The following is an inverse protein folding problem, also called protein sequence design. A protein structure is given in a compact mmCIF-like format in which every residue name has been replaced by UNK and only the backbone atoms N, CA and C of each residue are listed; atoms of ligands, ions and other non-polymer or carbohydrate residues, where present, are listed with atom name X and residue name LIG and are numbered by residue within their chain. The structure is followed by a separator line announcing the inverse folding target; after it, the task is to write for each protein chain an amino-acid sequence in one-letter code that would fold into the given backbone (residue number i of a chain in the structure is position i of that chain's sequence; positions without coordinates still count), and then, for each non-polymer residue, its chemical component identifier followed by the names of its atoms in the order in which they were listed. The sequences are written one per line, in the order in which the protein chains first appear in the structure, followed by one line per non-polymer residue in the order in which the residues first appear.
data_IF_736644428118
#
_entry.id   IF_736644428118
#
_cell.length_a   1.000
_cell.length_b   1.000
_cell.length_c   1.000
_cell.angle_alpha   90.00
_cell.angle_beta   90.00
_cell.angle_gamma   90.00
#
_symmetry.space_group_name_H-M   'P 1'
#
loop_
_entity.id
_entity.type
_entity.pdbx_description
1 polymer ?
#
# COMPACT_ATOMS: atom_id res chain seq x y z
N UNK A 1 -28.23 9.28 10.46
CA UNK A 1 -27.11 9.98 9.85
C UNK A 1 -25.70 8.69 9.80
N UNK A 2 -24.89 8.73 9.02
CA UNK A 2 -23.94 7.51 8.75
C UNK A 2 -23.25 7.69 9.74
N UNK A 3 -22.51 6.94 10.67
CA UNK A 3 -21.78 7.01 11.46
C UNK A 3 -19.81 6.29 11.02
N UNK A 4 -18.80 6.84 11.20
CA UNK A 4 -17.64 5.95 11.08
C UNK A 4 -17.92 4.70 10.44
N UNK A 5 -18.42 3.68 11.43
CA UNK A 5 -18.32 2.13 11.27
C UNK A 5 -19.43 1.76 9.82
N UNK A 6 -20.58 2.36 9.76
CA UNK A 6 -21.28 2.43 9.13
C UNK A 6 -20.90 2.80 7.30
N UNK A 7 -19.98 3.98 7.53
CA UNK A 7 -18.98 4.15 5.96
C UNK A 7 -17.77 3.55 5.39
N UNK A 8 -17.36 2.63 6.81
CA UNK A 8 -16.12 1.48 6.79
C UNK A 8 -16.73 0.34 6.20
N UNK A 9 -17.87 -0.43 6.49
CA UNK A 9 -18.71 -1.34 6.37
C UNK A 9 -19.35 -1.37 4.44
N UNK A 10 -19.61 0.06 4.37
CA UNK A 10 -19.94 0.31 3.09
C UNK A 10 -19.02 0.24 1.65
N UNK A 11 -17.96 0.72 2.56
CA UNK A 11 -16.35 1.12 1.89
C UNK A 11 -15.75 -0.41 1.50
N UNK A 12 -16.10 -1.31 2.63
CA UNK A 12 -15.20 -2.79 2.56
C UNK A 12 -16.54 -3.39 1.76
N UNK A 13 -17.35 -3.49 1.31
CA UNK A 13 -18.24 -4.07 0.93
C UNK A 13 -18.27 -4.12 -0.35
N UNK A 14 -18.20 -2.66 -0.98
CA UNK A 14 -18.03 -2.39 -2.49
C UNK A 14 -16.62 -2.65 -2.60
N UNK A 15 -15.62 -2.62 -2.16
CA UNK A 15 -14.38 -3.19 -2.20
C UNK A 15 -14.42 -4.71 -2.55
N UNK A 16 -15.05 -5.62 -1.63
CA UNK A 16 -15.43 -7.02 -2.23
C UNK A 16 -16.31 -7.22 -3.47
N UNK A 17 -16.87 -6.31 -3.82
CA UNK A 17 -17.73 -6.63 -4.93
C UNK A 17 -17.31 -5.89 -6.57
N UNK A 18 -16.18 -4.99 -5.92
CA UNK A 18 -15.38 -4.69 -7.02
C UNK A 18 -13.73 -4.78 -7.42
N UNK A 19 -13.26 -5.34 -6.16
CA UNK A 19 -11.44 -5.54 -6.09
C UNK A 19 -10.92 -4.29 -6.05
N UNK A 20 -11.44 -2.88 -5.84
CA UNK A 20 -10.73 -1.53 -5.83
C UNK A 20 -11.77 -0.76 -4.75
N UNK A 21 -10.94 -0.08 -4.02
CA UNK A 21 -11.29 1.42 -3.61
C UNK A 21 -11.51 2.57 -4.24
N UNK A 22 -12.96 3.78 -4.50
CA UNK A 22 -13.20 4.93 -4.74
C UNK A 22 -12.07 5.70 -3.59
N UNK A 23 -11.36 6.18 -4.12
CA UNK A 23 -10.66 7.75 -3.27
C UNK A 23 -11.92 8.67 -3.36
N UNK A 24 -12.60 8.98 -4.46
CA UNK A 24 -13.47 10.35 -4.55
C UNK A 24 -14.41 9.88 -3.54
N UNK A 25 -15.13 8.72 -3.94
CA UNK A 25 -16.80 7.87 -3.02
C UNK A 25 -16.11 8.39 -1.57
N UNK A 26 -14.88 7.48 -1.32
CA UNK A 26 -15.04 7.70 0.36
C UNK A 26 -14.30 8.91 1.03
N UNK A 27 -13.65 9.72 0.07
CA UNK A 27 -13.40 11.30 0.30
C UNK A 27 -14.88 12.06 0.90
N UNK A 28 -15.78 11.77 0.11
CA UNK A 28 -16.69 12.42 0.04
C UNK A 28 -18.17 11.68 1.20
N UNK A 29 -18.05 10.30 1.66
CA UNK A 29 -18.67 10.18 2.70
C UNK A 29 -17.46 10.61 4.06
N UNK A 30 -16.81 10.35 3.79
CA UNK A 30 -16.22 11.14 5.07
C UNK A 30 -16.06 12.52 5.34
N UNK A 31 -16.35 13.34 4.62
CA UNK A 31 -17.11 14.66 4.64
C UNK A 31 -17.70 15.32 5.62
N UNK A 32 -18.66 13.91 5.41
CA UNK A 32 -19.71 14.16 6.40
C UNK A 32 -19.56 13.86 8.07
N UNK A 33 -18.21 13.36 8.62
CA UNK A 33 -17.88 12.90 9.55
C UNK A 33 -16.64 14.19 10.26
N UNK A 34 -16.70 14.01 11.73
CA UNK A 34 -16.25 15.19 12.43
C UNK A 34 -14.70 14.22 12.00
N UNK A 35 -13.40 15.35 12.53
CA UNK A 35 -12.31 14.88 12.29
C UNK A 35 -11.91 13.75 13.04
N UNK A 36 -12.09 13.22 14.00
CA UNK A 36 -11.65 12.28 14.93
C UNK A 36 -12.43 11.30 14.47
N UNK A 37 -13.87 10.90 13.97
CA UNK A 37 -14.52 10.18 13.67
C UNK A 37 -14.35 9.87 11.79
N UNK A 38 -13.51 10.40 11.01
CA UNK A 38 -12.94 10.56 9.78
C UNK A 38 -11.38 9.65 10.10
N UNK A 39 -10.56 10.20 11.08
CA UNK A 39 -9.37 9.30 11.49
C UNK A 39 -9.76 7.71 11.77
N UNK A 40 -10.54 7.58 12.57
CA UNK A 40 -10.95 6.25 13.39
C UNK A 40 -11.93 5.54 11.70
N UNK A 41 -12.50 6.15 10.78
CA UNK A 41 -12.78 5.28 9.68
C UNK A 41 -12.38 5.10 8.64
N UNK A 42 -10.85 5.96 8.25
CA UNK A 42 -10.01 5.90 7.77
C UNK A 42 -9.06 4.14 8.01
N UNK A 43 -8.58 4.46 9.23
CA UNK A 43 -7.79 3.54 10.30
C UNK A 43 -8.80 2.43 9.92
N UNK A 44 -10.09 1.84 10.10
CA UNK A 44 -10.94 0.91 9.92
C UNK A 44 -10.81 0.27 8.75
N UNK A 45 -11.12 1.29 7.52
CA UNK A 45 -11.35 0.63 6.13
C UNK A 45 -9.54 -0.34 5.79
N UNK A 46 -8.20 1.06 5.71
CA UNK A 46 -7.17 0.59 5.48
C UNK A 46 -6.65 -0.58 6.05
N UNK A 47 -6.97 -0.47 7.65
CA UNK A 47 -6.11 -1.05 8.26
C UNK A 47 -6.61 -2.49 8.28
N UNK A 48 -8.02 -3.04 8.23
CA UNK A 48 -8.63 -4.19 8.02
C UNK A 48 -7.65 -4.45 6.41
N UNK A 49 -8.23 -3.60 5.49
CA UNK A 49 -7.67 -4.08 4.25
C UNK A 49 -6.09 -4.40 4.26
N UNK A 50 -5.37 -3.68 5.09
CA UNK A 50 -3.62 -4.37 4.94
C UNK A 50 -3.80 -5.87 6.14
N UNK A 51 -4.41 -6.01 6.93
CA UNK A 51 -4.21 -7.07 8.24
C UNK A 51 -5.29 -7.93 7.29
N UNK A 52 -6.26 -7.91 6.39
CA UNK A 52 -7.52 -8.59 6.35
C UNK A 52 -6.94 -10.04 6.19
N UNK A 53 -5.64 -10.65 5.42
CA UNK A 53 -5.19 -12.21 5.38
C UNK A 53 -5.59 -12.74 6.84
N UNK A 54 -4.55 -11.68 8.04
CA UNK A 54 -4.74 -11.98 9.38
C UNK A 54 -5.70 -12.08 9.89
N UNK A 55 -6.75 -11.04 9.52
CA UNK A 55 -7.89 -11.25 10.61
C UNK A 55 -9.29 -12.24 10.19
N UNK A 56 -8.75 -12.32 8.99
CA UNK A 56 -9.42 -14.06 8.03
C UNK A 56 -9.07 -15.38 8.35
N UNK A 57 -7.74 -15.32 8.54
CA UNK A 57 -7.76 -16.55 9.39
C UNK A 57 -7.64 -16.62 10.88
N UNK A 58 -7.92 -15.57 11.82
CA UNK A 58 -8.35 -15.17 12.86
C UNK A 58 -9.94 -16.11 13.46
N UNK A 59 -10.56 -15.06 12.03
CA UNK A 59 -12.01 -15.55 11.87
C UNK A 59 -12.35 -16.92 11.70
N UNK A 60 -11.51 -17.82 10.88
CA UNK A 60 -11.37 -19.01 10.52
C UNK A 60 -11.35 -19.95 11.71
N UNK A 61 -10.87 -19.83 12.91
CA UNK A 61 -10.73 -20.28 14.22
C UNK A 61 -11.93 -20.68 14.60
N UNK A 62 -13.14 -19.65 14.62
CA UNK A 62 -14.60 -19.79 15.27
C UNK A 62 -15.76 -19.56 14.39
N UNK A 63 -15.46 -19.26 12.84
CA UNK A 63 -16.10 -19.23 11.68
C UNK A 63 -16.08 -20.50 10.83
N UNK A 64 -16.75 -21.78 11.04
CA UNK A 64 -16.77 -23.44 9.83
C UNK A 64 -16.99 -23.04 8.81
N UNK A 65 -17.57 -22.01 8.19
CA UNK A 65 -18.31 -22.17 6.99
C UNK A 65 -18.48 -20.52 6.62
N UNK A 66 -17.10 -19.83 6.08
CA UNK A 66 -17.46 -18.19 5.88
C UNK A 66 -17.78 -17.96 4.66
N UNK A 67 -17.68 -18.88 3.80
CA UNK A 67 -18.56 -18.61 2.51
C UNK A 67 -20.02 -18.54 2.24
N UNK A 68 -20.66 -19.37 3.48
CA UNK A 68 -22.08 -19.03 3.52
C UNK A 68 -22.63 -18.26 4.38
N UNK A 69 -22.09 -16.79 5.17
CA UNK A 69 -22.13 -15.48 5.60
C UNK A 69 -21.66 -14.42 4.57
N UNK A 70 -23.26 -14.02 4.82
CA UNK A 70 -22.71 -12.13 3.71
C UNK A 70 -22.16 -11.73 3.58
N UNK A 71 -21.59 -11.23 2.58
CA UNK A 71 -20.40 -10.49 2.77
C UNK A 71 -20.49 -9.12 3.93
N UNK A 72 -21.66 -8.52 3.85
CA UNK A 72 -21.56 -7.64 4.85
C UNK A 72 -21.48 -8.14 6.22
N UNK A 73 -21.93 -9.15 6.57
CA UNK A 73 -21.96 -9.55 7.86
C UNK A 73 -20.13 -10.27 8.57
N UNK A 74 -19.81 -10.37 7.02
CA UNK A 74 -18.35 -11.21 7.21
C UNK A 74 -17.33 -9.41 7.40
N UNK A 75 -17.87 -8.34 6.68
CA UNK A 75 -17.18 -7.43 6.81
C UNK A 75 -17.64 -6.79 8.47
N UNK A 76 -18.63 -6.61 8.81
CA UNK A 76 -18.64 -6.56 10.35
C UNK A 76 -17.98 -7.52 11.38
N UNK A 77 -18.09 -8.65 11.26
CA UNK A 77 -16.90 -9.32 11.67
C UNK A 77 -15.75 -9.46 11.70
N UNK A 78 -15.31 -9.17 10.51
CA UNK A 78 -13.68 -8.09 10.18
C UNK A 78 -13.28 -6.94 10.84
N UNK A 79 -14.05 -5.73 10.94
CA UNK A 79 -13.91 -4.68 11.67
C UNK A 79 -14.19 -5.06 13.02
N UNK A 80 -14.88 -5.98 13.76
CA UNK A 80 -14.93 -6.56 14.99
C UNK A 80 -13.60 -6.68 15.19
N UNK A 81 -12.84 -7.75 14.65
CA UNK A 81 -11.79 -8.17 14.79
C UNK A 81 -10.73 -7.49 14.86
N UNK A 82 -10.62 -6.23 13.91
CA UNK A 82 -9.86 -5.49 13.72
C UNK A 82 -9.98 -4.49 15.11
N UNK A 83 -10.89 -3.63 15.27
CA UNK A 83 -10.76 -2.80 16.79
C UNK A 83 -10.32 -3.92 17.76
N UNK A 84 -10.78 -5.12 17.90
CA UNK A 84 -10.67 -6.05 19.27
C UNK A 84 -8.95 -6.52 19.27
N UNK A 85 -8.17 -6.51 18.54
CA UNK A 85 -7.15 -7.34 18.16
C UNK A 85 -6.02 -5.79 17.80
N UNK A 86 -6.37 -5.05 17.07
CA UNK A 86 -5.34 -3.91 16.87
C UNK A 86 -5.80 -2.50 17.30
N UNK A 87 -6.71 -2.02 17.53
CA UNK A 87 -7.00 -0.83 18.46
C UNK A 87 -7.03 -0.84 19.63
N UNK A 88 -6.14 -0.62 20.54
CA UNK A 88 -6.01 -0.01 21.62
C UNK A 88 -6.74 0.75 22.26
N UNK A 89 -7.24 1.42 21.88
CA UNK A 89 -8.16 2.61 21.98
C UNK A 89 -9.77 2.43 22.04
N UNK A 90 -9.85 1.13 21.53
CA UNK A 90 -11.62 0.63 21.75
C UNK A 90 -11.76 -0.31 22.44
N UNK A 91 -12.39 -0.34 23.65
CA UNK A 91 -12.31 -0.85 24.35
C UNK A 91 -13.43 -2.65 23.64
N UNK A 92 -13.01 -3.91 24.07
CA UNK A 92 -13.84 -5.15 23.37
C UNK A 92 -15.29 -5.04 23.52
N UNK A 93 -15.76 -4.85 24.74
CA UNK A 93 -17.45 -4.70 24.36
C UNK A 93 -18.00 -3.85 23.37
N UNK A 94 -17.11 -2.73 23.59
CA UNK A 94 -18.02 -1.79 22.41
C UNK A 94 -17.45 -2.03 20.89
N UNK A 95 -16.68 -2.80 20.74
CA UNK A 95 -16.14 -3.48 19.74
C UNK A 95 -17.51 -3.93 19.15
N UNK A 96 -17.70 -5.26 20.34
CA UNK A 96 -18.42 -6.14 20.02
C UNK A 96 -20.32 -5.91 20.14
N UNK A 97 -20.80 -4.71 20.73
CA UNK A 97 -22.04 -3.92 20.64
C UNK A 97 -22.25 -3.08 19.26
N UNK A 98 -21.32 -2.34 19.10
CA UNK A 98 -21.20 -1.78 17.75
C UNK A 98 -20.94 -2.85 16.83
N UNK A 99 -20.56 -3.77 16.85
CA UNK A 99 -20.35 -4.62 15.42
C UNK A 99 -22.06 -5.84 15.41
N UNK A 100 -22.49 -5.78 16.38
CA UNK A 100 -23.57 -6.42 16.48
C UNK A 100 -24.80 -5.02 16.42
N UNK A 101 -24.56 -4.16 16.63
CA UNK A 101 -25.24 -2.89 15.84
C UNK A 101 -25.54 -2.51 14.47
N UNK A 102 -24.61 -2.91 13.96
CA UNK A 102 -24.81 -2.78 12.25
C UNK A 102 -25.26 -4.22 11.48
N UNK A 103 -25.10 -5.28 12.09
CA UNK A 103 -26.02 -6.13 11.23
C UNK A 103 -27.57 -5.74 10.94
N UNK A 104 -28.01 -5.55 9.60
CA UNK A 104 -29.08 -5.27 10.01
C UNK A 104 -29.88 -6.82 9.67
N UNK A 105 -29.43 -7.58 9.91
CA UNK A 105 -30.46 -9.10 9.85
C UNK A 105 -30.72 -9.78 11.13
N UNK A 106 -31.29 -9.88 12.06
CA UNK A 106 -31.49 -10.32 13.11
C UNK A 106 -30.71 -11.73 13.65
N UNK A 107 -31.26 -12.60 12.28
CA UNK A 107 -30.67 -14.31 12.45
C UNK A 107 -29.06 -14.16 12.70
N UNK A 108 -28.29 -13.28 12.16
CA UNK A 108 -26.79 -13.14 12.12
C UNK A 108 -26.26 -12.43 13.86
N UNK A 109 -27.20 -11.12 13.93
CA UNK A 109 -26.75 -11.00 15.50
C UNK A 109 -26.33 -11.77 16.58
N UNK A 110 -26.68 -12.84 16.54
CA UNK A 110 -26.20 -14.05 17.80
C UNK A 110 -24.88 -14.70 16.87
N UNK A 111 -24.66 -14.85 15.98
CA UNK A 111 -23.50 -14.85 15.65
C UNK A 111 -22.07 -14.26 15.74
N UNK A 112 -22.61 -12.79 15.13
CA UNK A 112 -21.30 -11.67 15.17
C UNK A 112 -21.35 -11.86 16.50
N UNK A 113 -22.16 -11.83 17.59
CA UNK A 113 -21.58 -11.48 19.19
C UNK A 113 -20.66 -12.71 19.85
N UNK A 114 -21.57 -13.97 19.31
CA UNK A 114 -20.35 -15.29 19.71
C UNK A 114 -19.62 -15.00 19.79
N UNK A 115 -18.98 -15.28 17.69
CA UNK A 115 -17.77 -14.94 17.47
C UNK A 115 -16.84 -14.37 18.07
N UNK A 116 -17.15 -13.22 17.65
CA UNK A 116 -16.31 -11.85 18.63
C UNK A 116 -15.82 -11.83 19.86
N UNK A 117 -16.76 -12.35 20.68
CA UNK A 117 -16.95 -12.99 22.37
C UNK A 117 -15.65 -13.72 22.51
N UNK A 118 -15.64 -14.93 21.64
CA UNK A 118 -14.35 -16.07 21.74
C UNK A 118 -13.30 -15.42 21.19
N UNK A 119 -12.85 -14.80 20.22
CA UNK A 119 -12.09 -13.68 19.69
C UNK A 119 -11.25 -12.98 20.82
N UNK A 120 -12.06 -12.15 21.31
CA UNK A 120 -11.46 -11.60 22.66
C UNK A 120 -10.98 -12.29 24.00
N UNK A 121 -11.86 -13.47 24.03
CA UNK A 121 -11.28 -14.32 25.17
C UNK A 121 -9.99 -15.07 24.90
N UNK A 122 -10.12 -15.39 23.66
CA UNK A 122 -8.47 -16.84 23.24
C UNK A 122 -7.45 -15.91 22.90
N UNK A 123 -7.87 -14.62 22.54
CA UNK A 123 -6.11 -13.52 21.58
C UNK A 123 -6.16 -14.00 20.46
N UNK A 124 -5.10 -12.91 20.41
CA UNK A 124 -4.54 -13.69 18.64
C UNK A 124 -3.62 -14.95 18.62
N UNK A 125 -3.87 -15.77 17.96
CA UNK A 125 -3.79 -17.16 17.54
C UNK A 125 -1.77 -17.16 17.43
N UNK A 126 -1.30 -18.16 17.94
CA UNK A 126 0.08 -18.21 18.06
C UNK A 126 0.58 -18.76 16.88
N UNK A 127 1.92 -18.46 16.44
CA UNK A 127 3.13 -19.43 15.63
C UNK A 127 2.41 -20.20 13.86
N UNK A 128 2.18 -18.83 13.23
CA UNK A 128 1.26 -18.79 12.43
C UNK A 128 2.05 -18.59 11.08
N UNK A 129 1.94 -19.00 9.94
CA UNK A 129 2.98 -18.99 8.54
C UNK A 129 3.17 -17.28 8.07
N UNK A 130 4.12 -17.18 7.50
CA UNK A 130 4.91 -16.05 7.12
C UNK A 130 3.55 -15.09 6.45
N UNK A 131 3.18 -15.09 5.65
CA UNK A 131 1.96 -14.86 4.60
C UNK A 131 0.55 -13.98 5.46
N UNK A 132 0.48 -15.27 6.82
CA UNK A 132 -0.63 -14.65 7.85
C UNK A 132 -0.06 -13.14 8.65
N UNK A 133 0.99 -14.13 9.49
CA UNK A 133 1.91 -12.55 9.94
C UNK A 133 1.82 -11.38 9.69
N UNK A 134 2.30 -11.18 8.11
CA UNK A 134 2.63 -10.31 7.56
C UNK A 134 1.03 -9.97 6.66
N UNK A 135 0.36 -10.36 7.03
CA UNK A 135 -1.13 -10.36 6.15
C UNK A 135 -0.98 -10.63 4.67
N UNK A 136 -0.08 -11.02 3.77
CA UNK A 136 0.24 -10.66 2.30
C UNK A 136 -0.28 -12.61 1.62
N UNK A 137 -1.12 -12.46 0.50
CA UNK A 137 -0.73 -13.32 -0.52
C UNK A 137 0.28 -14.65 -0.14
N UNK A 138 0.07 -15.72 0.22
CA UNK A 138 1.16 -16.75 -0.13
C UNK A 138 1.90 -16.97 -1.56
N UNK A 139 1.29 -16.88 -2.62
CA UNK A 139 1.61 -16.82 -3.83
C UNK A 139 2.76 -15.53 -3.76
N UNK A 140 2.52 -14.38 -3.44
CA UNK A 140 3.58 -13.28 -3.28
C UNK A 140 4.30 -13.33 -2.18
N UNK A 141 3.95 -13.86 -1.40
CA UNK A 141 5.00 -14.36 -0.09
C UNK A 141 6.41 -14.93 -0.92
N UNK A 142 6.17 -16.10 -1.74
CA UNK A 142 6.63 -17.45 -2.29
C UNK A 142 7.22 -16.34 -3.78
N UNK A 143 6.99 -15.58 -4.29
CA UNK A 143 7.08 -14.94 -5.65
C UNK A 143 8.37 -13.76 -4.77
N UNK A 144 8.38 -13.15 -3.73
CA UNK A 144 9.43 -12.67 -3.33
C UNK A 144 10.50 -13.94 -2.98
N UNK A 145 10.13 -14.37 -2.21
CA UNK A 145 10.96 -15.47 -1.01
C UNK A 145 12.40 -15.89 -2.73
N UNK A 146 11.85 -16.21 -3.71
CA UNK A 146 12.32 -16.97 -4.66
C UNK A 146 13.03 -15.37 -5.14
N UNK A 147 13.40 -14.24 -4.50
CA UNK A 147 13.86 -13.34 -5.76
C UNK A 147 15.32 -12.88 -4.87
N UNK A 148 16.53 -12.98 -5.92
CA UNK A 148 18.00 -13.04 -5.49
C UNK A 148 17.58 -11.39 -4.71
N UNK A 149 17.36 -10.21 -5.24
CA UNK A 149 17.75 -8.56 -4.43
C UNK A 149 16.97 -8.29 -3.64
N UNK A 150 16.31 -9.00 -2.85
CA UNK A 150 15.32 -8.73 -1.85
C UNK A 150 16.17 -9.37 -0.84
N UNK A 151 16.91 -8.89 0.02
CA UNK A 151 17.70 -8.71 1.42
C UNK A 151 17.18 -9.33 2.48
N UNK A 152 15.99 -8.76 2.64
CA UNK A 152 15.02 -9.37 3.84
C UNK A 152 13.27 -9.40 3.21
N UNK A 153 13.37 -10.49 3.19
CA UNK A 153 11.55 -10.78 2.77
C UNK A 153 10.89 -10.07 3.99
N UNK A 154 11.23 -10.26 5.63
CA UNK A 154 10.45 -10.10 6.43
C UNK A 154 10.37 -8.54 6.55
N UNK A 155 11.63 -7.27 6.33
CA UNK A 155 11.53 -6.34 5.90
C UNK A 155 10.90 -5.76 4.89
N UNK A 156 10.84 -6.20 3.48
CA UNK A 156 9.42 -5.96 2.79
C UNK A 156 8.15 -6.23 3.22
N UNK A 157 7.93 -7.42 3.98
CA UNK A 157 6.53 -7.50 4.46
C UNK A 157 6.10 -6.74 5.28
N UNK A 158 6.95 -6.08 6.02
CA UNK A 158 6.90 -5.45 7.54
C UNK A 158 6.46 -3.90 6.53
N UNK A 159 7.67 -3.73 6.10
CA UNK A 159 7.32 -2.27 5.69
C UNK A 159 5.84 -2.04 5.01
N UNK A 160 5.34 -2.88 4.13
CA UNK A 160 3.99 -3.18 3.41
C UNK A 160 2.91 -2.74 4.25
N UNK A 161 2.90 -3.22 5.43
CA UNK A 161 2.25 -3.39 7.01
C UNK A 161 2.30 -1.76 7.59
N UNK A 162 2.77 -0.82 7.18
CA UNK A 162 3.09 0.52 7.34
C UNK A 162 2.33 1.32 6.74
N UNK A 163 1.14 2.49 7.96
CA UNK A 163 0.78 3.26 6.78
C UNK A 163 2.00 4.09 5.66
N UNK A 164 1.48 4.54 4.84
CA UNK A 164 2.63 5.22 4.02
C UNK A 164 2.52 6.87 4.61
N UNK A 165 3.89 7.37 4.52
CA UNK A 165 4.32 8.28 4.77
C UNK A 165 3.23 9.44 3.22
N UNK A 166 3.27 10.46 3.16
CA UNK A 166 2.47 11.34 2.17
C UNK A 166 3.86 12.43 1.91
N UNK A 167 4.45 12.18 0.85
CA UNK A 167 5.37 13.29 0.44
C UNK A 167 4.50 14.46 -0.44
N UNK A 168 5.36 15.55 -0.08
CA UNK A 168 4.32 16.66 -1.11
C UNK A 168 5.37 17.72 -1.43
N UNK A 169 4.86 18.81 -2.68
CA UNK A 169 5.38 19.74 -2.53
C UNK A 169 4.82 20.86 -2.12
N UNK A 170 5.52 21.65 -1.22
CA UNK A 170 5.72 22.85 -0.49
C UNK A 170 5.66 24.04 -1.23
N UNK A 171 4.57 23.99 -2.01
CA UNK A 171 4.55 25.45 -2.54
C UNK A 171 4.19 26.74 -1.57
N UNK A 172 4.04 26.63 -0.36
CA UNK A 172 4.60 27.56 0.40
C UNK A 172 5.71 27.80 1.64
N UNK A 173 5.60 28.68 2.37
CA UNK A 173 7.06 28.99 3.48
C UNK A 173 6.26 27.67 4.46
N UNK A 174 7.64 27.47 5.06
CA UNK A 174 7.27 26.30 6.24
C UNK A 174 6.42 27.19 7.34
N UNK A 175 6.19 28.22 7.62
CA UNK A 175 5.91 28.70 8.70
C UNK A 175 3.86 28.78 8.41
N UNK A 176 4.07 29.06 7.41
CA UNK A 176 2.50 29.16 6.85
C UNK A 176 1.90 27.79 6.47
N UNK A 177 3.03 26.50 6.58
CA UNK A 177 2.07 24.97 6.91
C UNK A 177 2.06 24.88 8.28
N UNK A 178 2.63 24.91 8.89
CA UNK A 178 2.54 25.49 10.76
C UNK A 178 1.11 26.04 11.17
N UNK A 179 0.86 27.33 10.47
CA UNK A 179 0.02 28.27 10.73
C UNK A 179 -1.39 27.32 10.24
N UNK A 180 -1.28 26.43 9.67
CA UNK A 180 -2.18 25.83 8.89
C UNK A 180 -2.86 24.83 9.32
N UNK A 181 -1.78 24.47 10.67
CA UNK A 181 -2.32 23.07 11.23
C UNK A 181 -1.54 21.71 11.03
N UNK A 182 -0.58 21.75 9.91
CA UNK A 182 0.26 20.62 9.61
C UNK A 182 1.13 20.22 10.48
N UNK A 183 1.13 18.84 10.71
CA UNK A 183 2.36 18.52 10.75
C UNK A 183 3.36 18.09 9.94
N UNK A 184 4.57 18.29 9.31
CA UNK A 184 5.59 18.00 8.70
C UNK A 184 7.04 17.37 9.00
N UNK A 185 7.69 17.23 8.52
CA UNK A 185 9.66 16.85 8.59
C UNK A 185 9.90 17.26 7.52
N UNK A 186 10.79 17.15 6.89
CA UNK A 186 11.61 16.72 6.08
C UNK A 186 11.62 15.94 5.30
N UNK A 187 11.88 15.42 4.10
CA UNK A 187 12.37 14.24 3.41
C UNK A 187 13.80 14.11 4.13
N UNK A 188 14.57 12.89 4.11
CA UNK A 188 15.56 12.12 4.06
C UNK A 188 16.08 12.30 3.15
N UNK A 189 15.90 12.20 1.74
CA UNK A 189 16.31 12.06 0.51
C UNK A 189 16.31 12.88 -0.27
N UNK A 190 15.46 14.18 0.37
CA UNK A 190 15.39 15.04 -1.00
C UNK A 190 15.03 16.68 0.09
N UNK A 191 14.61 17.51 -0.66
CA UNK A 191 14.08 18.99 -0.13
C UNK A 191 12.39 18.90 -0.21
N UNK A 192 11.75 17.69 -0.44
CA UNK A 192 10.62 17.92 0.26
C UNK A 192 10.06 17.41 1.51
N UNK A 193 8.93 17.55 1.26
CA UNK A 193 7.74 17.47 2.55
C UNK A 193 7.49 16.49 3.11
N UNK A 194 7.50 15.89 4.37
CA UNK A 194 6.64 14.73 4.82
C UNK A 194 5.41 15.24 5.17
N UNK A 195 4.11 15.06 5.05
CA UNK A 195 3.15 15.44 6.12
C UNK A 195 2.64 14.28 7.18
N UNK A 196 2.92 14.01 7.79
CA UNK A 196 2.33 13.19 9.40
C UNK A 196 0.99 13.93 9.47
N UNK A 197 0.51 14.93 9.63
CA UNK A 197 -0.91 15.48 10.38
C UNK A 197 -1.24 16.53 9.17
N UNK A 198 -2.43 16.49 8.48
CA UNK A 198 -3.01 17.24 7.56
C UNK A 198 -3.47 17.98 8.43
N UNK A 199 -3.46 19.54 8.45
CA UNK A 199 -4.12 21.19 8.63
C UNK A 199 -5.34 20.90 7.65
N UNK A 200 -5.80 22.37 7.87
CA UNK A 200 -6.42 23.08 7.27
C UNK A 200 -7.24 22.30 5.69
N UNK A 201 -8.41 21.44 6.13
CA UNK A 201 -8.66 20.95 4.46
C UNK A 201 -9.20 22.08 3.69
N UNK A 202 -8.81 23.45 3.53
CA UNK A 202 -8.74 24.25 2.11
C UNK A 202 -7.29 24.30 1.52
N UNK A 203 -6.39 23.75 2.08
CA UNK A 203 -4.70 23.77 1.82
C UNK A 203 -5.27 21.80 1.56
N UNK A 204 -4.40 22.51 -0.17
CA UNK A 204 -4.43 20.18 -0.55
C UNK A 204 -2.71 20.87 -1.47
N UNK A 205 -2.03 20.82 -0.45
CA UNK A 205 -0.61 20.27 -1.36
C UNK A 205 -0.71 19.00 -2.34
N UNK A 206 0.41 19.60 -3.53
CA UNK A 206 0.59 18.53 -4.56
C UNK A 206 1.43 17.43 -3.77
N UNK A 207 0.72 16.11 -4.26
CA UNK A 207 1.15 15.12 -3.88
C UNK A 207 2.49 14.42 -5.33
N UNK A 208 3.50 14.02 -4.69
CA UNK A 208 4.68 13.80 -5.46
C UNK A 208 5.30 12.55 -4.99
N UNK A 209 5.88 11.71 -6.14
CA UNK A 209 6.71 10.77 -6.29
C UNK A 209 7.90 11.05 -5.81
N UNK A 210 8.45 10.73 -4.64
CA UNK A 210 9.78 11.47 -4.35
C UNK A 210 11.01 11.00 -5.22
N UNK A 211 10.79 9.18 -5.44
CA UNK A 211 11.51 8.66 -6.33
C UNK A 211 12.06 9.61 -8.10
N UNK A 212 10.68 9.64 -8.86
CA UNK A 212 10.13 10.64 -9.86
C UNK A 212 11.27 11.73 -10.03
N UNK A 213 10.42 12.17 -8.90
CA UNK A 213 11.33 14.00 -8.30
C UNK A 213 12.90 14.18 -7.96
N UNK A 214 13.18 13.07 -7.78
CA UNK A 214 14.46 13.30 -7.31
C UNK A 214 15.45 12.53 -8.48
N UNK A 215 14.88 12.03 -9.34
CA UNK A 215 15.47 11.36 -10.94
C UNK A 215 15.80 12.34 -11.68
N UNK A 216 14.44 13.07 -11.77
CA UNK A 216 14.25 14.25 -12.29
C UNK A 216 15.20 15.37 -12.63
N UNK A 217 15.71 15.62 -11.30
CA UNK A 217 16.80 16.47 -11.45
C UNK A 217 18.45 15.81 -11.71
N UNK A 218 18.47 15.03 -12.97
CA UNK A 218 19.31 14.15 -13.58
C UNK A 218 19.04 14.93 -14.80
N UNK A 219 18.22 15.88 -15.15
CA UNK A 219 18.34 16.19 -16.39
C UNK A 219 18.18 15.39 -17.64
N UNK A 220 17.65 13.91 -17.06
CA UNK A 220 18.09 12.85 -18.18
C UNK A 220 16.21 12.36 -18.15
N UNK A 221 15.25 11.72 -19.43
CA UNK A 221 14.14 12.01 -19.38
C UNK A 221 13.61 10.53 -18.43
N UNK A 222 12.46 10.37 -17.97
CA UNK A 222 12.28 9.35 -16.75
C UNK A 222 10.72 8.88 -17.68
N UNK A 223 11.36 7.32 -18.05
CA UNK A 223 9.72 6.37 -18.31
C UNK A 223 9.25 5.94 -17.17
N UNK A 224 8.36 6.47 -16.59
CA UNK A 224 7.55 5.95 -15.58
C UNK A 224 6.74 4.75 -15.79
N UNK A 225 7.16 3.89 -15.21
CA UNK A 225 6.30 2.49 -15.23
C UNK A 225 5.24 2.09 -13.80
N UNK A 226 4.46 2.84 -13.73
CA UNK A 226 3.46 2.24 -12.60
C UNK A 226 2.82 1.24 -12.36
N UNK A 227 2.31 0.26 -13.34
CA UNK A 227 2.80 -1.59 -13.44
C UNK A 227 1.76 -1.56 -12.57
N UNK A 228 1.93 -3.12 -11.96
CA UNK A 228 1.45 -4.06 -10.86
C UNK A 228 1.25 -3.27 -9.36
N UNK A 229 2.45 -2.19 -9.56
CA UNK A 229 2.07 -1.40 -7.75
C UNK A 229 2.75 -2.08 -7.12
N UNK A 230 3.20 -3.19 -6.92
CA UNK A 230 3.87 -4.13 -6.02
C UNK A 230 4.79 -3.21 -4.55
N UNK A 231 5.49 -2.64 -5.07
CA UNK A 231 6.07 -1.42 -4.01
C UNK A 231 5.27 -0.35 -3.61
N UNK A 232 4.13 -0.08 -4.02
CA UNK A 232 3.38 0.71 -3.60
C UNK A 232 2.18 0.14 -2.44
N UNK A 233 2.17 -0.97 -2.33
CA UNK A 233 0.94 -1.94 -1.78
C UNK A 233 1.05 -1.05 0.06
N UNK A 234 1.82 -1.00 0.60
CA UNK A 234 1.43 0.25 1.81
C UNK A 234 0.37 1.16 1.29
N UNK A 235 0.74 2.18 0.55
CA UNK A 235 -0.50 2.94 0.06
C UNK A 235 -1.66 2.53 -0.40
N UNK A 236 -1.83 1.10 -0.85
CA UNK A 236 -2.84 0.93 -1.63
C UNK A 236 -2.77 -0.95 -1.12
N UNK A 237 -3.62 -0.91 -0.04
CA UNK A 237 -3.62 -1.86 0.93
C UNK A 237 -4.76 -3.45 0.14
N UNK A 238 -5.61 -2.77 -0.87
CA UNK A 238 -6.14 -3.57 -1.23
C UNK A 238 -5.72 -4.42 -2.63
N UNK A 239 -4.38 -4.43 -2.84
CA UNK A 239 -3.68 -4.58 -4.03
C UNK A 239 -3.09 -6.01 -3.01
N UNK A 240 -3.02 -6.02 -1.75
CA UNK A 240 -2.68 -7.46 -1.44
C UNK A 240 -4.38 -8.03 -1.75
N UNK A 241 -5.38 -7.62 -1.78
CA UNK A 241 -6.30 -9.16 -1.82
C UNK A 241 -6.74 -9.20 -3.66
N UNK A 242 -6.41 -8.18 -4.51
CA UNK A 242 -6.83 -7.85 -5.59
C UNK A 242 -5.67 -8.21 -6.96
N UNK A 243 -4.66 -7.80 -6.38
CA UNK A 243 -3.00 -8.97 -7.47
C UNK A 243 -3.05 -10.46 -7.17
N UNK A 244 -2.79 -10.47 -8.54
CA UNK A 244 -2.74 -11.77 -9.56
C UNK A 244 -1.49 -11.94 -10.41
N UNK A 245 -0.77 -13.10 -10.48
CA UNK A 245 -0.19 -13.80 -11.60
C UNK A 245 -0.79 -12.84 -12.93
N UNK A 246 -1.76 -13.09 -13.01
CA UNK A 246 -2.18 -12.91 -14.53
C UNK A 246 -2.05 -11.25 -14.76
N UNK A 247 -1.71 -10.48 -13.59
CA UNK A 247 -1.76 -8.97 -13.58
C UNK A 247 -0.09 -8.57 -14.22
N UNK A 248 1.10 -9.88 -13.69
CA UNK A 248 2.16 -9.00 -14.09
C UNK A 248 2.75 -9.04 -15.29
N UNK A 249 2.02 -10.22 -16.01
CA UNK A 249 2.13 -10.70 -17.24
C UNK A 249 1.87 -9.08 -18.75
N UNK A 250 0.56 -8.65 -18.16
CA UNK A 250 -0.63 -7.66 -18.98
C UNK A 250 0.80 -6.29 -18.56
N UNK A 251 1.33 -6.12 -16.72
CA UNK A 251 2.06 -5.19 -16.65
C UNK A 251 3.43 -5.22 -17.31
N UNK A 252 3.88 -6.16 -17.35
CA UNK A 252 5.29 -6.20 -18.52
C UNK A 252 5.15 -5.89 -19.89
N UNK A 253 3.77 -6.31 -20.27
CA UNK A 253 3.72 -5.81 -22.13
C UNK A 253 3.67 -4.55 -21.95
N UNK A 254 2.74 -3.51 -20.78
CA UNK A 254 2.71 -2.28 -20.40
C UNK A 254 4.33 -1.86 -20.50
N UNK A 255 5.33 -2.27 -20.03
CA UNK A 255 6.84 -1.65 -19.26
C UNK A 255 7.24 -1.79 -20.60
N UNK A 256 7.10 -2.97 -21.67
CA UNK A 256 7.63 -3.33 -22.64
C UNK A 256 7.11 -2.27 -23.69
N UNK A 257 5.98 -2.07 -23.90
CA UNK A 257 4.95 -0.76 -24.69
C UNK A 257 5.78 0.33 -24.23
N UNK A 258 5.84 0.75 -22.96
CA UNK A 258 6.33 2.01 -23.18
C UNK A 258 8.02 2.13 -22.93
N UNK A 259 9.02 1.20 -22.73
CA UNK A 259 10.50 1.42 -22.37
C UNK A 259 10.72 1.40 -24.55
N UNK A 260 9.77 0.51 -24.73
CA UNK A 260 9.86 0.36 -26.79
C UNK A 260 9.50 2.00 -27.51
N UNK A 261 8.85 2.90 -26.89
CA UNK A 261 8.30 4.10 -27.27
C UNK A 261 9.05 5.12 -27.11
N UNK A 262 9.70 5.00 -25.84
CA UNK A 262 10.41 5.85 -24.70
C UNK A 262 12.26 5.46 -26.01
N UNK A 263 12.60 4.67 -25.67
CA UNK A 263 13.92 4.29 -26.67
C UNK A 263 13.61 4.98 -28.44
N UNK A 264 12.66 4.90 -29.11
CA UNK A 264 12.46 5.48 -30.60
C UNK A 264 12.65 7.19 -30.51
N UNK A 265 12.47 8.03 -29.10
CA UNK A 265 12.84 9.47 -28.79
C UNK A 265 14.21 9.67 -28.08
N UNK A 266 14.55 8.78 -27.32
CA UNK A 266 15.61 9.03 -26.25
C UNK A 266 16.69 7.61 -26.48
N UNK A 267 18.05 8.40 -26.93
CA UNK A 267 19.33 7.72 -26.79
C UNK A 267 19.46 7.57 -25.13
N UNK A 268 19.39 8.00 -23.82
CA UNK A 268 19.48 8.18 -22.68
C UNK A 268 18.71 8.41 -22.52
N UNK A 269 17.98 7.47 -21.24
CA UNK A 269 16.76 7.72 -20.28
C UNK A 269 17.06 6.82 -18.96
N UNK A 270 16.20 7.38 -18.25
CA UNK A 270 16.04 6.56 -16.68
C UNK A 270 14.41 6.00 -17.05
N UNK A 271 14.37 4.31 -16.53
CA UNK A 271 13.22 3.58 -16.74
C UNK A 271 13.16 3.96 -15.31
N UNK A 272 12.05 4.44 -14.29
CA UNK A 272 11.79 3.88 -13.09
C UNK A 272 10.13 3.21 -12.66
N UNK A 273 10.33 2.14 -12.07
CA UNK A 273 9.17 0.94 -12.20
C UNK A 273 8.66 1.06 -10.43
N UNK A 274 7.31 1.04 -10.14
CA UNK A 274 6.61 1.26 -8.88
C UNK A 274 6.53 -0.36 -8.56
N UNK A 275 7.27 -1.12 -9.27
CA UNK A 275 7.23 -2.69 -9.56
C UNK A 275 8.16 -3.45 -8.48
N UNK A 276 7.68 -4.45 -8.14
CA UNK A 276 8.86 -5.32 -7.51
C UNK A 276 8.79 -6.71 -7.86
N UNK A 277 8.54 -6.87 -9.10
CA UNK A 277 8.79 -7.81 -9.90
C UNK A 277 9.61 -7.82 -10.97
N UNK A 278 10.79 -8.97 -11.25
CA UNK A 278 11.06 -9.15 -12.35
C UNK A 278 10.73 -8.97 -13.97
N UNK A 279 9.42 -9.33 -13.67
CA UNK A 279 8.98 -9.44 -15.12
C UNK A 279 8.92 -8.09 -16.02
N UNK A 280 8.32 -7.49 -15.33
CA UNK A 280 7.95 -5.74 -15.28
C UNK A 280 9.84 -4.85 -15.77
N UNK A 281 10.32 -5.43 -14.97
CA UNK A 281 11.65 -4.72 -14.41
C UNK A 281 12.90 -5.10 -15.62
N UNK A 282 13.33 -5.93 -15.16
CA UNK A 282 14.52 -6.77 -15.78
C UNK A 282 14.28 -7.44 -17.07
N UNK A 283 13.07 -8.14 -17.31
CA UNK A 283 12.93 -8.46 -18.61
C UNK A 283 12.18 -7.75 -19.68
N UNK A 284 11.43 -6.03 -19.17
CA UNK A 284 10.92 -5.45 -19.99
C UNK A 284 12.47 -4.42 -20.41
N UNK A 285 13.33 -4.30 -19.88
CA UNK A 285 14.18 -4.02 -20.36
C UNK A 285 15.29 -4.86 -20.88
N UNK A 286 15.72 -5.59 -20.87
CA UNK A 286 16.26 -7.17 -21.97
C UNK A 286 15.35 -7.01 -23.15
N UNK A 287 14.37 -6.24 -23.69
CA UNK A 287 13.79 -6.06 -24.76
C UNK A 287 14.52 -5.33 -25.66
N UNK A 288 15.30 -4.38 -24.84
CA UNK A 288 15.91 -3.53 -25.20
C UNK A 288 17.77 -3.55 -25.58
N UNK A 289 17.72 -4.38 -26.85
CA UNK A 289 19.02 -4.90 -26.76
C UNK A 289 19.92 -4.07 -27.79
N UNK A 290 19.44 -2.83 -27.43
CA UNK A 290 20.59 -2.05 -27.96
C UNK A 290 20.72 -0.72 -27.22
N UNK A 291 20.41 -1.16 -25.91
CA UNK A 291 21.14 -0.22 -25.21
C UNK A 291 21.59 -1.25 -23.52
N UNK A 292 22.65 -0.14 -23.28
CA UNK A 292 23.12 -0.75 -22.00
C UNK A 292 22.92 0.38 -20.59
N UNK A 293 23.15 -0.35 -19.83
CA UNK A 293 22.74 -0.26 -18.83
C UNK A 293 24.15 1.14 -18.39
N UNK A 294 23.83 1.74 -17.51
CA UNK A 294 24.47 3.19 -17.24
C UNK A 294 24.69 3.09 -15.68
N UNK A 295 25.49 3.06 -14.57
CA UNK A 295 25.61 2.56 -13.23
C UNK A 295 25.34 4.57 -12.57
N UNK A 296 24.29 3.62 -11.49
CA UNK A 296 23.99 5.19 -10.66
C UNK A 296 24.19 5.18 -9.11
N UNK A 297 25.21 4.34 -9.23
CA UNK A 297 25.54 3.57 -7.59
C UNK A 297 25.69 4.91 -6.80
N UNK A 298 27.04 5.31 -7.59
CA UNK A 298 27.43 7.31 -6.73
C UNK A 298 26.47 7.88 -6.47
N UNK A 299 25.07 7.87 -7.40
CA UNK A 299 23.70 8.98 -7.74
C UNK A 299 23.06 8.00 -6.13
N UNK A 300 22.99 6.77 -5.74
CA UNK A 300 22.08 6.25 -4.74
C UNK A 300 23.33 6.63 -3.30
N UNK A 301 24.45 6.93 -3.61
CA UNK A 301 25.29 6.69 -2.06
C UNK A 301 25.32 7.99 -1.88
N UNK A 302 25.55 9.30 -2.40
CA UNK A 302 25.10 10.76 -2.30
C UNK A 302 23.84 10.68 -1.35
N UNK A 303 22.71 10.39 -2.01
CA UNK A 303 21.63 10.77 -1.25
C UNK A 303 21.15 9.87 -0.36
N UNK A 304 21.87 8.42 0.21
CA UNK A 304 21.94 7.45 1.08
C UNK A 304 20.94 6.02 0.70
N UNK A 305 20.47 6.59 -0.15
CA UNK A 305 19.53 5.14 -0.51
C UNK A 305 19.96 4.22 -1.26
N UNK A 306 19.36 3.04 -0.40
CA UNK A 306 19.71 1.87 -0.76
C UNK A 306 19.43 1.24 -1.74
N UNK A 307 19.92 0.71 -2.47
CA UNK A 307 19.67 0.00 -3.72
C UNK A 307 20.88 -0.76 -3.87
N UNK A 308 20.17 -2.18 -4.33
CA UNK A 308 21.12 -3.55 -5.53
C UNK A 308 21.08 -3.44 -6.43
N UNK A 309 22.28 -3.44 -7.18
CA UNK A 309 22.24 -3.85 -8.52
C UNK A 309 22.21 -4.87 -9.27
N UNK A 310 21.48 -5.39 -10.32
CA UNK A 310 20.92 -6.36 -10.56
C UNK A 310 21.98 -6.85 -11.73
N UNK A 311 22.28 -5.99 -12.02
CA UNK A 311 23.37 -5.69 -13.35
C UNK A 311 22.79 -5.24 -15.03
N UNK A 312 21.23 -4.75 -14.79
CA UNK A 312 20.34 -3.92 -15.71
C UNK A 312 20.23 -2.53 -14.90
N UNK A 313 19.90 -2.75 -13.46
CA UNK A 313 19.44 -1.46 -12.83
C UNK A 313 19.63 -2.04 -11.27
N UNK A 314 18.72 -0.59 -10.62
CA UNK A 314 18.80 -0.79 -9.07
C UNK A 314 17.47 -1.25 -8.38
N UNK A 315 17.14 -2.29 -7.39
CA UNK A 315 16.60 -2.44 -6.86
C UNK A 315 16.47 -1.64 -5.69
N UNK A 316 15.31 -0.60 -5.61
CA UNK A 316 15.13 0.06 -3.94
C UNK A 316 14.97 -0.37 -3.15
N UNK A 317 15.73 -0.70 -1.95
CA UNK A 317 15.44 -1.88 -0.41
C UNK A 317 14.64 -0.76 0.29
N UNK A 318 13.54 -1.72 1.11
CA UNK A 318 13.07 -1.38 2.26
C UNK A 318 13.34 -0.34 3.30
N UNK A 319 12.56 0.38 3.62
CA UNK A 319 13.31 1.38 4.68
C UNK A 319 14.18 2.27 4.66
N UNK A 320 14.77 2.22 3.66
CA UNK A 320 16.23 3.09 3.23
C UNK A 320 16.09 3.43 2.03
N UNK A 321 14.36 3.48 1.52
CA UNK A 321 14.59 4.91 0.07
C UNK A 321 13.45 5.36 0.61
N UNK A 322 13.31 6.15 -0.41
CA UNK A 322 11.77 7.07 -0.22
C UNK A 322 10.23 6.02 -0.95
N UNK A 323 10.92 5.25 -1.73
CA UNK A 323 9.47 4.11 -2.39
C UNK A 323 10.51 2.70 -2.54
N UNK A 324 10.22 2.14 -2.12
CA UNK A 324 10.58 0.38 -2.71
C UNK A 324 10.31 0.56 -4.81
N UNK A 325 11.06 0.02 -4.89
CA UNK A 325 10.82 -0.26 -6.65
C UNK A 325 12.16 -0.40 -7.09
N UNK A 326 11.89 -0.02 -8.61
CA UNK A 326 13.16 -0.42 -9.58
C UNK A 326 13.88 0.84 -10.56
N UNK A 327 14.94 1.13 -10.48
CA UNK A 327 15.20 2.27 -11.66
C UNK A 327 16.79 1.89 -12.14
N UNK A 328 16.43 2.20 -13.43
CA UNK A 328 18.05 2.27 -14.41
C UNK A 328 17.49 3.02 -15.07
N UNK A 329 19.22 3.78 -15.46
CA UNK A 329 19.41 4.45 -16.57
C UNK A 329 19.98 3.76 -17.68
N UNK A 330 19.57 3.67 -18.85
CA UNK A 330 19.81 2.93 -20.18
C UNK A 330 20.37 4.03 -20.92
N UNK A 331 21.34 3.90 -22.29
CA UNK A 331 21.86 4.74 -22.69
C UNK A 331 21.94 3.61 -24.06
N UNK A 332 21.61 3.93 -25.30
CA UNK A 332 21.66 3.40 -27.18
C UNK A 332 23.36 3.45 -26.89
N UNK A 333 23.59 1.69 -27.03
CA UNK A 333 24.52 1.43 -27.62
C UNK A 333 25.12 1.95 -28.76
N UNK A 334 26.74 2.55 -28.99
CA UNK A 334 27.13 3.33 -29.61
C UNK A 334 27.77 2.18 -31.07
#
# INVERSE_FOLDING_TARGET
MQDARSIALQTLSFFDANGYISFKKVEMALSTLSSKDRSFCINLIYGILRKRIRIDYELARFLRKPSKVPVAVRNVLRMGVFQIQFLDSVPEYASIDSSVSLVGVKEFKGLVNAVLRKIADSGPSKDQPLNVTYSHPEWLVNYWRDVEWIESLEELLEYNQTPPVQTVIASGRQDELVEKGFIFDMSQYSDLLNIFQRGDPSYKPESVDEVEYILSGLGVPVAKHSGTLTGRINSMPWLLHSLSLSAFTEAFQKAKELLSSFAKEHDDFIYYSQSMTEEENNRALNSLSEFEPVEMEEFFKKRRIAAVFDGSGYWLQPSKAPLVGYVARIRRAR
#
